data_IF_712493084911
#
_entry.id   IF_712493084911
#
_cell.length_a   1.000
_cell.length_b   1.000
_cell.length_c   1.000
_cell.angle_alpha   90.00
_cell.angle_beta   90.00
_cell.angle_gamma   90.00
#
_symmetry.space_group_name_H-M   'P 1'
#
loop_
_entity.id
_entity.type
_entity.pdbx_description
1 polymer ?
#
# COMPACT_ATOMS: atom_id res chain seq x y z
N UNK A 1 -8.46 -14.27 20.53
CA UNK A 1 -8.61 -12.99 19.56
C UNK A 1 -8.57 -11.96 20.39
N UNK A 2 -8.49 -10.69 21.12
CA UNK A 2 -8.41 -9.47 21.31
C UNK A 2 -8.91 -8.03 20.40
N UNK A 3 -9.59 -8.23 20.07
CA UNK A 3 -8.88 -6.83 18.88
C UNK A 3 -9.87 -5.63 19.84
N UNK A 4 -8.93 -4.89 20.11
CA UNK A 4 -9.04 -3.33 20.76
C UNK A 4 -8.95 -2.55 20.05
N UNK A 5 -10.27 -1.62 19.79
CA UNK A 5 -10.34 -0.46 18.81
C UNK A 5 -9.31 0.34 19.28
N UNK A 6 -8.63 0.86 18.95
CA UNK A 6 -7.45 1.70 18.88
C UNK A 6 -6.50 2.21 17.20
N UNK A 7 -6.63 0.89 16.19
CA UNK A 7 -5.66 1.61 15.36
C UNK A 7 -6.97 1.93 14.03
N UNK A 8 -6.71 3.37 14.04
CA UNK A 8 -7.69 4.53 13.16
C UNK A 8 -6.81 4.16 11.65
N UNK A 9 -5.88 3.14 11.05
CA UNK A 9 -5.02 3.20 10.23
C UNK A 9 -4.00 1.64 10.10
N UNK A 10 -3.73 1.21 9.11
CA UNK A 10 -3.33 0.32 8.86
C UNK A 10 -2.12 0.31 7.55
N UNK A 11 -0.50 -0.49 8.19
CA UNK A 11 0.40 -0.35 7.74
C UNK A 11 0.52 -1.60 6.44
N UNK A 12 0.90 -1.59 5.15
CA UNK A 12 0.98 -2.66 4.32
C UNK A 12 2.36 -2.28 3.76
N UNK A 13 2.72 -3.79 4.31
CA UNK A 13 4.51 -3.56 3.64
C UNK A 13 4.69 -5.11 2.51
N UNK A 14 5.13 -4.77 1.35
CA UNK A 14 5.12 -5.19 0.25
C UNK A 14 6.58 -5.72 -0.46
N UNK A 15 7.29 -7.20 0.10
CA UNK A 15 8.80 -7.22 -0.08
C UNK A 15 8.78 -8.33 -1.23
N UNK A 16 7.87 -8.09 -1.95
CA UNK A 16 7.95 -9.20 -2.94
C UNK A 16 8.73 -8.56 -4.59
N UNK A 17 9.23 -7.76 -4.54
CA UNK A 17 9.56 -6.44 -6.24
C UNK A 17 10.57 -7.29 -6.02
N UNK A 18 10.60 -7.99 -7.52
CA UNK A 18 11.90 -8.58 -7.98
C UNK A 18 13.29 -7.40 -8.00
N UNK A 19 14.84 -7.94 -7.98
CA UNK A 19 15.74 -7.00 -7.91
C UNK A 19 15.57 -6.85 -9.88
N UNK A 20 15.22 -6.17 -10.23
CA UNK A 20 15.72 -6.09 -11.72
C UNK A 20 16.94 -5.70 -12.09
N UNK A 21 17.52 -6.36 -13.04
CA UNK A 21 18.95 -6.01 -13.81
C UNK A 21 18.74 -4.01 -14.12
N UNK A 22 19.11 -3.19 -13.30
CA UNK A 22 19.06 -1.43 -13.73
C UNK A 22 19.25 -0.98 -15.11
N UNK A 23 17.62 -1.19 -15.63
CA UNK A 23 17.33 -1.05 -16.50
C UNK A 23 16.85 0.49 -16.51
N UNK A 24 16.77 1.54 -17.17
CA UNK A 24 15.76 2.59 -17.13
C UNK A 24 14.78 2.58 -17.18
N UNK A 25 14.19 1.62 -17.55
CA UNK A 25 12.38 1.15 -17.47
C UNK A 25 12.01 0.69 -15.93
N UNK A 26 13.39 0.59 -15.20
CA UNK A 26 12.80 -0.18 -14.18
C UNK A 26 12.30 0.86 -12.72
N UNK A 27 12.27 2.18 -13.02
CA UNK A 27 11.51 3.22 -12.34
C UNK A 27 9.95 2.87 -12.39
N UNK A 28 9.85 2.98 -14.06
CA UNK A 28 8.50 3.31 -14.89
C UNK A 28 7.85 1.66 -14.65
N UNK A 29 8.41 1.25 -14.06
CA UNK A 29 7.91 -0.34 -13.98
C UNK A 29 7.61 -0.51 -12.47
N UNK A 30 8.22 -0.40 -11.77
CA UNK A 30 8.12 -0.23 -10.26
C UNK A 30 7.23 0.62 -9.92
N UNK A 31 7.00 2.45 -10.98
CA UNK A 31 6.01 2.83 -10.40
C UNK A 31 4.43 2.48 -10.93
N UNK A 32 4.46 1.78 -12.22
CA UNK A 32 3.46 0.95 -12.73
C UNK A 32 2.69 -0.70 -11.67
N UNK A 33 3.66 -1.08 -11.19
CA UNK A 33 3.63 -2.53 -10.46
C UNK A 33 2.64 -1.19 -8.92
N UNK A 34 3.63 -0.67 -8.59
CA UNK A 34 2.53 -0.25 -7.34
C UNK A 34 1.27 0.50 -7.15
N UNK A 35 1.18 1.03 -8.89
CA UNK A 35 -0.29 1.39 -8.59
C UNK A 35 -1.02 0.12 -8.99
N UNK A 36 -0.84 -0.77 -9.42
CA UNK A 36 -1.67 -1.82 -9.24
C UNK A 36 -1.90 -2.62 -7.84
N UNK A 37 -0.90 -2.77 -7.35
CA UNK A 37 -0.65 -3.11 -5.86
C UNK A 37 -1.85 -2.34 -5.30
N UNK A 38 -1.66 -1.02 -5.11
CA UNK A 38 -2.79 -0.31 -4.54
C UNK A 38 -3.72 -0.34 -4.74
N UNK A 39 -4.16 -0.16 -5.80
CA UNK A 39 -5.58 -0.97 -6.02
C UNK A 39 -6.11 -2.04 -5.85
N UNK A 40 -5.40 -3.01 -6.04
CA UNK A 40 -5.64 -4.25 -5.37
C UNK A 40 -6.09 -4.59 -3.98
N UNK A 41 -4.65 -3.88 -3.20
CA UNK A 41 -4.96 -4.10 -1.52
C UNK A 41 -6.07 -3.21 -1.04
N UNK A 42 -6.63 -1.92 -2.09
CA UNK A 42 -8.10 -1.40 -1.80
C UNK A 42 -9.13 -2.35 -2.09
N UNK A 43 -9.03 -2.89 -3.10
CA UNK A 43 -10.27 -3.84 -3.39
C UNK A 43 -10.40 -4.98 -2.14
N UNK A 44 -9.26 -5.48 -1.96
CA UNK A 44 -9.23 -6.54 -0.90
C UNK A 44 -9.86 -6.43 0.01
N UNK A 45 -9.47 -5.38 0.84
CA UNK A 45 -9.54 -4.39 2.09
C UNK A 45 -11.33 -4.27 2.44
N UNK A 46 -11.83 -3.59 1.13
CA UNK A 46 -13.22 -3.17 0.78
C UNK A 46 -13.86 -4.77 1.19
N UNK A 47 -13.54 -5.64 0.19
CA UNK A 47 -14.14 -6.88 0.35
C UNK A 47 -14.36 -7.50 1.68
N UNK A 48 -13.13 -6.99 2.83
CA UNK A 48 -12.96 -7.79 3.96
C UNK A 48 -14.12 -6.81 4.77
N UNK A 49 -14.81 -6.29 4.31
CA UNK A 49 -15.88 -5.33 5.26
C UNK A 49 -15.07 -4.24 6.24
N UNK A 50 -13.40 -3.81 4.87
CA UNK A 50 -13.27 -2.35 5.40
C UNK A 50 -13.95 -1.11 5.13
N UNK A 51 -14.19 -0.08 5.91
CA UNK A 51 -14.80 1.57 6.24
C UNK A 51 -14.78 1.87 4.48
N UNK A 52 -15.94 2.30 3.97
CA UNK A 52 -15.69 3.04 2.48
C UNK A 52 -15.16 4.68 3.20
N UNK A 53 -14.78 4.96 3.62
CA UNK A 53 -14.03 6.68 4.12
C UNK A 53 -12.71 5.79 4.35
N UNK A 54 -12.06 4.85 4.77
CA UNK A 54 -10.57 4.55 4.73
C UNK A 54 -10.12 4.11 3.04
N UNK A 55 -8.64 4.69 2.46
CA UNK A 55 -8.03 4.41 1.39
C UNK A 55 -6.96 3.69 1.55
N UNK A 56 -6.34 3.10 0.65
CA UNK A 56 -4.76 2.90 0.60
C UNK A 56 -3.63 4.03 -0.32
N UNK A 57 -3.31 4.17 0.08
CA UNK A 57 -2.61 5.27 -0.46
C UNK A 57 -0.91 4.40 -0.13
N UNK A 58 0.03 4.74 -1.00
CA UNK A 58 1.09 4.34 -1.48
C UNK A 58 1.87 5.48 -0.84
N UNK A 59 2.95 5.22 0.27
CA UNK A 59 3.61 5.77 1.05
C UNK A 59 5.09 5.90 0.25
N UNK A 60 5.40 6.81 0.63
CA UNK A 60 6.88 7.38 -0.49
C UNK A 60 8.21 6.71 0.67
N UNK A 61 9.10 5.85 0.25
CA UNK A 61 10.36 5.46 1.03
C UNK A 61 11.23 4.76 -0.30
N UNK A 62 12.30 5.12 0.69
CA UNK A 62 13.83 4.97 0.24
C UNK A 62 14.23 3.30 0.42
N UNK A 63 13.15 2.29 0.21
CA UNK A 63 13.39 0.73 0.42
C UNK A 63 13.28 0.37 -0.78
N UNK A 64 14.05 0.15 -1.70
CA UNK A 64 14.15 -0.49 -2.79
C UNK A 64 13.63 -1.70 -3.01
N UNK A 65 13.21 -2.82 -2.27
CA UNK A 65 13.09 -4.00 -2.10
C UNK A 65 11.35 -4.13 -1.88
N UNK A 66 10.94 -3.35 -1.27
CA UNK A 66 9.44 -2.68 -0.65
C UNK A 66 8.64 -2.14 -1.02
N UNK A 67 7.62 -2.47 -1.10
CA UNK A 67 6.59 -1.28 -0.90
C UNK A 67 5.68 -0.93 0.26
N UNK A 68 5.21 0.29 0.26
CA UNK A 68 4.65 0.14 1.67
C UNK A 68 3.77 1.41 1.21
N UNK A 69 2.42 0.34 1.51
CA UNK A 69 1.10 1.01 1.45
C UNK A 69 0.09 1.55 2.89
N UNK A 70 -0.87 2.80 3.00
CA UNK A 70 -1.06 2.97 4.29
C UNK A 70 -2.85 2.91 3.74
N UNK A 71 -3.29 2.16 4.61
CA UNK A 71 -4.79 2.13 4.67
C UNK A 71 -5.47 2.99 5.95
N UNK A 72 -6.17 4.28 5.25
CA UNK A 72 -6.32 5.34 6.45
C UNK A 72 -7.68 5.93 6.15
N UNK A 73 -7.96 6.89 6.97
CA UNK A 73 -9.26 7.46 6.10
C UNK A 73 -8.32 9.05 6.01
N UNK A 74 -8.76 9.54 4.47
CA UNK A 74 -8.25 10.69 3.94
C UNK A 74 -8.61 11.85 4.92
N UNK A 75 -8.78 12.12 5.91
CA UNK A 75 -9.31 12.93 6.63
C UNK A 75 -7.84 13.38 8.04
N UNK A 76 -7.36 11.60 8.02
CA UNK A 76 -5.99 11.51 8.58
C UNK A 76 -5.04 12.26 8.21
N UNK A 77 -4.73 12.98 6.84
CA UNK A 77 -3.59 13.67 6.26
C UNK A 77 -3.62 15.16 6.74
N UNK A 78 -4.61 15.51 8.36
CA UNK A 78 -4.42 16.87 8.18
C UNK A 78 -3.39 16.88 9.85
#
# INVERSE_FOLDING_TARGET
>A
MTISPAMSELLLVHCAWPHFSANEEEANWRAASASVLEGLYEGWLTHQGGNDKMHVHRQATDAKDAFIFRYANSSSDK
#
